data_IF_510349975502
#
_entry.id   IF_510349975502
#
_cell.length_a   1.000
_cell.length_b   1.000
_cell.length_c   1.000
_cell.angle_alpha   90.00
_cell.angle_beta   90.00
_cell.angle_gamma   90.00
#
_symmetry.space_group_name_H-M   'P 1'
#
loop_
_entity.id
_entity.type
_entity.pdbx_description
1 polymer ?
#
# COMPACT_ATOMS: atom_id res chain seq x y z
N UNK A 1 48.13 3.07 -9.82
CA UNK A 1 47.60 1.94 -10.16
C UNK A 1 47.98 1.41 -11.00
N UNK A 2 48.36 -0.12 -11.56
CA UNK A 2 48.85 -1.12 -12.42
C UNK A 2 48.05 -1.37 -13.30
N UNK A 3 48.42 -0.98 -14.69
CA UNK A 3 47.80 -0.75 -15.84
C UNK A 3 47.09 -2.33 -16.37
N UNK A 4 48.03 -3.32 -15.51
CA UNK A 4 46.92 -4.71 -15.89
C UNK A 4 46.01 -5.01 -14.92
N UNK A 5 45.98 -3.90 -13.65
CA UNK A 5 44.89 -4.20 -12.54
C UNK A 5 43.52 -3.64 -12.93
N UNK A 6 43.47 -1.84 -13.55
CA UNK A 6 42.72 -1.28 -13.98
C UNK A 6 42.29 -2.46 -14.80
N UNK A 7 43.06 -2.97 -16.08
CA UNK A 7 42.40 -3.72 -17.25
C UNK A 7 41.08 -4.89 -16.60
N UNK A 8 41.89 -5.73 -16.07
CA UNK A 8 40.98 -6.99 -15.17
C UNK A 8 40.13 -6.12 -14.82
N UNK A 9 39.98 -5.12 -13.54
CA UNK A 9 38.40 -4.60 -13.17
C UNK A 9 37.80 -4.22 -14.17
N UNK A 10 37.96 -3.82 -15.30
CA UNK A 10 37.28 -3.58 -16.15
C UNK A 10 36.91 -4.99 -17.19
N UNK A 11 37.35 -5.80 -17.36
CA UNK A 11 36.94 -7.03 -17.69
C UNK A 11 35.98 -7.93 -16.99
N UNK A 12 36.39 -8.05 -15.65
CA UNK A 12 34.91 -8.39 -14.61
C UNK A 12 33.99 -7.84 -14.25
N UNK A 13 34.15 -6.34 -14.76
CA UNK A 13 32.73 -5.71 -14.81
C UNK A 13 31.80 -5.73 -15.90
N UNK A 14 32.41 -6.05 -16.98
CA UNK A 14 31.66 -6.59 -18.26
C UNK A 14 31.01 -7.91 -17.97
N UNK A 15 31.46 -8.60 -17.57
CA UNK A 15 31.14 -10.11 -17.09
C UNK A 15 29.83 -10.09 -16.20
N UNK A 16 30.07 -9.12 -15.22
CA UNK A 16 28.34 -9.31 -14.19
C UNK A 16 28.52 -8.11 -13.70
N UNK A 17 27.42 -7.67 -13.24
CA UNK A 17 26.93 -6.19 -12.49
C UNK A 17 27.95 -5.85 -11.25
N UNK A 18 28.60 -5.86 -10.86
CA UNK A 18 29.49 -5.78 -9.52
C UNK A 18 30.17 -4.08 -9.39
N UNK A 19 30.01 -4.23 -7.96
CA UNK A 19 30.73 -3.09 -7.39
C UNK A 19 32.10 -2.72 -7.27
N UNK A 20 32.47 -1.59 -7.27
CA UNK A 20 34.17 -1.23 -7.68
C UNK A 20 35.22 -1.54 -6.85
N UNK A 21 34.54 -1.81 -5.38
CA UNK A 21 35.13 -2.06 -3.70
C UNK A 21 35.05 -3.92 -4.00
N UNK A 22 34.13 -4.59 -4.32
CA UNK A 22 33.78 -5.34 -4.07
C UNK A 22 34.71 -6.45 -5.61
N UNK A 23 34.56 -5.68 -6.43
CA UNK A 23 35.14 -6.39 -7.20
C UNK A 23 36.90 -6.16 -7.08
N UNK A 24 37.43 -5.60 -6.72
CA UNK A 24 38.51 -5.36 -6.50
C UNK A 24 39.52 -6.31 -5.39
N UNK A 25 38.29 -6.63 -4.48
CA UNK A 25 38.38 -7.69 -3.56
C UNK A 25 38.88 -9.04 -4.05
N UNK A 26 37.73 -9.31 -4.74
CA UNK A 26 37.88 -10.69 -5.52
C UNK A 26 38.57 -10.62 -6.29
N UNK A 27 39.24 -9.77 -7.09
CA UNK A 27 40.34 -9.84 -7.43
C UNK A 27 41.62 -10.09 -7.42
N UNK A 28 41.93 -9.53 -6.15
CA UNK A 28 43.31 -9.99 -5.28
C UNK A 28 42.56 -11.08 -4.71
N UNK A 29 41.70 -11.72 -4.58
CA UNK A 29 41.66 -13.35 -3.75
C UNK A 29 41.99 -14.18 -4.74
N UNK A 30 41.99 -12.89 -6.30
CA UNK A 30 41.80 -14.72 -7.39
C UNK A 30 43.04 -14.39 -8.50
N UNK A 31 44.27 -13.64 -7.55
CA UNK A 31 45.11 -13.49 -8.19
C UNK A 31 45.23 -12.77 -9.77
N UNK A 32 44.18 -11.49 -9.92
CA UNK A 32 43.54 -10.75 -10.77
C UNK A 32 43.70 -11.49 -12.07
N UNK A 33 42.95 -12.58 -11.96
CA UNK A 33 42.05 -13.59 -12.94
C UNK A 33 40.45 -13.26 -13.15
N UNK A 34 40.14 -12.11 -14.09
CA UNK A 34 38.81 -11.66 -13.73
C UNK A 34 37.57 -12.89 -14.10
N UNK A 35 37.90 -14.39 -15.19
CA UNK A 35 36.81 -15.21 -15.47
C UNK A 35 36.66 -16.04 -13.87
N UNK A 36 37.98 -16.45 -13.00
CA UNK A 36 38.42 -16.62 -12.01
C UNK A 36 37.01 -16.03 -10.37
N UNK A 37 37.30 -14.48 -10.33
CA UNK A 37 36.61 -13.66 -9.92
C UNK A 37 35.35 -13.56 -10.43
N UNK A 38 34.59 -13.32 -11.53
CA UNK A 38 33.42 -13.80 -11.96
C UNK A 38 32.89 -15.26 -11.23
N UNK A 39 33.56 -16.34 -11.51
CA UNK A 39 32.62 -17.63 -10.99
C UNK A 39 32.19 -18.02 -9.31
N UNK A 40 33.61 -16.91 -9.11
CA UNK A 40 33.22 -17.03 -7.28
C UNK A 40 32.14 -15.82 -6.93
N UNK A 41 32.29 -14.68 -7.70
CA UNK A 41 31.28 -13.95 -7.11
C UNK A 41 29.79 -14.58 -8.10
N UNK A 42 29.75 -15.06 -8.91
CA UNK A 42 27.98 -15.93 -8.96
C UNK A 42 27.99 -17.37 -8.19
N UNK A 43 28.64 -17.63 -7.41
CA UNK A 43 28.72 -18.42 -6.46
C UNK A 43 28.21 -17.78 -5.37
N UNK A 44 28.83 -16.94 -4.53
CA UNK A 44 27.89 -15.61 -3.89
C UNK A 44 26.99 -15.68 -3.82
N UNK A 45 26.54 -15.07 -5.15
CA UNK A 45 25.31 -14.39 -5.45
C UNK A 45 24.20 -15.39 -5.18
N UNK A 46 24.70 -16.73 -5.87
CA UNK A 46 23.76 -18.01 -5.54
C UNK A 46 23.55 -18.26 -4.07
N UNK A 47 23.91 -18.48 -2.95
CA UNK A 47 24.08 -18.54 -1.84
C UNK A 47 23.54 -17.60 -1.14
N UNK A 48 23.33 -16.17 -1.52
CA UNK A 48 22.38 -15.73 -0.81
C UNK A 48 21.21 -15.43 -1.08
N UNK A 49 20.89 -15.53 -2.92
CA UNK A 49 19.82 -15.65 -3.42
C UNK A 49 18.80 -16.55 -2.61
N UNK A 50 19.95 -18.50 -2.24
CA UNK A 50 18.95 -19.67 -2.32
C UNK A 50 18.50 -19.26 -0.49
N UNK A 51 19.68 -17.98 0.66
CA UNK A 51 19.61 -18.13 1.64
C UNK A 51 17.98 -17.10 1.98
N UNK A 52 18.15 -16.43 0.81
CA UNK A 52 16.98 -15.45 1.17
C UNK A 52 15.23 -15.76 0.28
N UNK A 53 15.55 -16.87 -0.67
CA UNK A 53 14.60 -16.82 -0.89
C UNK A 53 13.55 -18.47 -0.97
N UNK A 54 15.01 -19.11 -0.14
CA UNK A 54 14.44 -20.66 0.10
C UNK A 54 14.21 -21.58 -0.88
N UNK A 55 14.38 -21.14 -2.19
CA UNK A 55 14.24 -21.93 -3.96
C UNK A 55 15.66 -23.11 -3.34
N UNK A 56 15.44 -24.28 -3.70
CA UNK A 56 16.65 -24.92 -4.55
C UNK A 56 17.65 -24.21 -5.48
N UNK A 57 18.87 -24.42 -5.20
CA UNK A 57 19.91 -23.66 -5.99
C UNK A 57 19.79 -23.87 -7.32
N UNK A 58 19.18 -24.86 -7.93
CA UNK A 58 18.87 -24.85 -9.30
C UNK A 58 18.20 -23.66 -9.95
N UNK A 59 16.89 -23.45 -9.53
CA UNK A 59 16.17 -22.59 -9.61
C UNK A 59 16.40 -21.11 -9.25
N UNK A 60 17.48 -20.72 -8.32
CA UNK A 60 17.88 -19.63 -7.66
C UNK A 60 18.95 -19.26 -8.92
N UNK A 61 19.53 -20.53 -9.63
CA UNK A 61 20.90 -20.11 -10.43
C UNK A 61 20.06 -19.56 -11.48
N UNK A 62 18.44 -20.25 -12.29
CA UNK A 62 18.28 -20.12 -13.27
C UNK A 62 17.39 -18.42 -13.19
N UNK A 63 16.98 -17.93 -11.58
CA UNK A 63 16.68 -16.70 -11.31
C UNK A 63 17.75 -15.57 -11.98
N UNK A 64 19.21 -16.01 -11.48
CA UNK A 64 20.27 -15.73 -11.86
C UNK A 64 20.36 -15.06 -12.84
N UNK A 65 20.48 -16.23 -13.95
CA UNK A 65 20.98 -16.28 -15.49
C UNK A 65 19.84 -15.22 -15.51
N UNK A 66 18.44 -15.57 -16.10
CA UNK A 66 17.59 -14.53 -16.22
C UNK A 66 17.87 -13.00 -16.19
N UNK A 67 18.27 -12.55 -14.57
CA UNK A 67 18.15 -11.40 -14.26
C UNK A 67 19.45 -10.61 -14.28
N UNK A 68 20.84 -11.44 -15.28
CA UNK A 68 21.92 -10.84 -15.85
C UNK A 68 23.38 -10.70 -14.22
N UNK A 69 23.09 -11.72 -13.00
CA UNK A 69 23.51 -11.61 -12.27
C UNK A 69 22.85 -10.59 -11.17
N UNK A 70 21.86 -10.22 -11.27
CA UNK A 70 21.38 -8.43 -10.55
C UNK A 70 20.63 -9.42 -9.88
N UNK A 71 21.04 -9.32 -8.31
CA UNK A 71 20.61 -10.00 -7.60
C UNK A 71 19.19 -9.06 -6.83
N UNK A 72 19.00 -7.96 -6.52
CA UNK A 72 17.67 -7.50 -6.79
C UNK A 72 16.41 -7.73 -7.66
N UNK A 73 17.29 -7.82 -9.48
CA UNK A 73 16.28 -8.01 -10.09
C UNK A 73 16.06 -9.45 -10.24
N UNK A 74 16.62 -10.40 -9.58
CA UNK A 74 16.39 -11.48 -9.27
C UNK A 74 15.37 -11.83 -7.99
N UNK A 75 16.03 -11.41 -6.70
CA UNK A 75 15.03 -11.69 -5.98
C UNK A 75 13.66 -10.82 -6.25
N UNK A 76 12.80 -9.90 -6.84
CA UNK A 76 12.44 -9.33 -7.54
C UNK A 76 11.18 -10.09 -8.40
N UNK A 77 11.87 -10.86 -9.27
CA UNK A 77 11.38 -11.45 -9.82
C UNK A 77 10.61 -12.87 -9.21
N UNK A 78 11.39 -13.53 -8.47
CA UNK A 78 11.37 -14.70 -7.64
C UNK A 78 9.58 -13.98 -6.59
N UNK A 79 10.10 -12.53 -5.58
CA UNK A 79 8.68 -12.52 -5.49
C UNK A 79 7.65 -12.42 -6.36
N UNK A 80 7.76 -11.90 -7.17
CA UNK A 80 6.52 -11.70 -8.74
C UNK A 80 6.05 -12.96 -9.25
N UNK A 81 6.85 -13.88 -9.11
CA UNK A 81 6.10 -15.40 -9.70
C UNK A 81 5.94 -16.16 -8.44
N UNK A 82 5.94 -15.63 -7.19
CA UNK A 82 5.08 -16.15 -5.91
C UNK A 82 3.97 -15.55 -5.04
N UNK A 83 3.61 -14.09 -5.91
CA UNK A 83 3.02 -13.44 -4.84
C UNK A 83 2.24 -12.33 -5.67
N UNK A 84 1.01 -12.27 -5.58
CA UNK A 84 0.62 -10.88 -6.06
C UNK A 84 1.07 -10.00 -5.41
N UNK A 85 0.44 -8.62 -6.31
CA UNK A 85 1.00 -7.13 -6.41
C UNK A 85 0.30 -6.98 -4.47
N UNK A 86 -0.96 -7.26 -4.44
CA UNK A 86 -1.55 -7.28 -3.16
C UNK A 86 -0.91 -7.66 -2.43
N UNK A 87 -0.52 -9.10 -2.38
CA UNK A 87 0.20 -9.96 -1.12
C UNK A 87 1.61 -9.18 -0.74
N UNK A 88 2.29 -8.30 -2.13
CA UNK A 88 3.62 -8.49 -1.94
C UNK A 88 3.59 -6.99 -0.65
N UNK A 89 2.31 -6.14 -1.19
CA UNK A 89 2.38 -4.84 -0.60
C UNK A 89 2.05 -4.87 0.73
N UNK A 90 1.17 -6.13 1.21
CA UNK A 90 1.05 -6.53 3.23
C UNK A 90 2.11 -6.89 3.72
N UNK A 91 2.69 -7.95 2.43
CA UNK A 91 3.71 -8.56 3.31
C UNK A 91 5.03 -7.50 3.62
N UNK A 92 5.29 -6.41 2.62
CA UNK A 92 6.12 -5.09 3.01
C UNK A 92 5.50 -4.57 3.46
N UNK A 93 4.62 -4.19 3.92
CA UNK A 93 4.17 -2.63 4.57
C UNK A 93 2.88 -3.53 5.74
N UNK A 94 3.31 -4.40 6.44
CA UNK A 94 2.60 -5.11 7.61
C UNK A 94 2.27 -4.52 8.80
N UNK A 95 3.78 -3.34 9.23
CA UNK A 95 3.75 -2.56 10.16
C UNK A 95 3.23 -1.29 10.12
N UNK A 96 2.87 -1.22 9.06
CA UNK A 96 2.21 0.45 8.60
C UNK A 96 1.01 -0.10 7.20
N UNK A 97 -0.05 0.27 8.02
CA UNK A 97 -1.26 -0.68 7.66
C UNK A 97 -2.10 0.62 6.76
N UNK A 98 -1.99 1.99 7.47
CA UNK A 98 -2.39 2.80 6.95
C UNK A 98 -1.28 2.76 5.34
N UNK A 99 -0.29 3.38 5.13
CA UNK A 99 0.50 2.95 3.48
C UNK A 99 -0.08 1.74 2.93
N UNK A 100 -0.09 0.31 3.64
CA UNK A 100 -0.59 -0.61 3.11
C UNK A 100 -2.05 -0.48 2.26
N UNK A 101 -2.73 0.06 2.55
CA UNK A 101 -4.28 0.07 2.07
C UNK A 101 -4.21 1.16 1.33
N UNK A 102 -3.37 2.18 1.13
CA UNK A 102 -3.33 3.16 0.57
C UNK A 102 -2.74 3.06 -0.91
N UNK A 103 -1.67 1.90 -1.03
CA UNK A 103 -0.73 1.66 -2.40
C UNK A 103 -1.91 0.50 -2.57
N UNK A 104 -2.88 -0.25 -1.97
CA UNK A 104 -3.76 -1.52 -2.48
C UNK A 104 -4.88 -0.46 -2.96
N UNK A 105 -5.03 0.55 -2.49
CA UNK A 105 -6.25 1.76 -3.26
C UNK A 105 -5.77 1.64 -4.50
N UNK A 106 -4.62 2.59 -4.75
CA UNK A 106 -3.86 2.73 -6.21
C UNK A 106 -3.67 1.51 -7.14
N UNK A 107 -3.45 0.54 -6.67
CA UNK A 107 -3.42 -0.69 -7.13
C UNK A 107 -4.78 -0.94 -7.60
N UNK A 108 -5.93 -0.89 -6.79
CA UNK A 108 -6.79 -1.01 -7.87
C UNK A 108 -7.76 -0.03 -8.41
N UNK A 109 -7.30 0.94 -8.56
CA UNK A 109 -7.69 2.31 -9.35
C UNK A 109 -6.69 1.88 -10.48
N UNK A 110 -5.95 1.77 -10.50
CA UNK A 110 -5.09 1.33 -11.65
C UNK A 110 -5.57 0.03 -12.40
N UNK A 111 -5.92 -1.02 -12.19
CA UNK A 111 -6.51 -2.05 -12.71
C UNK A 111 -7.96 -2.13 -13.09
N UNK A 112 -8.74 -1.29 -12.11
CA UNK A 112 -10.39 -1.10 -12.74
C UNK A 112 -10.34 0.14 -13.71
N UNK A 113 -9.29 0.74 -13.86
CA UNK A 113 -9.49 1.96 -14.63
C UNK A 113 -10.19 3.40 -14.07
N UNK A 114 -10.26 3.09 -12.79
CA UNK A 114 -11.21 4.26 -12.08
C UNK A 114 -10.84 5.49 -12.12
N UNK A 115 -11.65 6.57 -13.05
CA UNK A 115 -11.66 8.03 -12.77
C UNK A 115 -11.51 9.01 -12.01
N UNK A 116 -10.28 9.58 -11.56
CA UNK A 116 -9.64 10.52 -10.44
C UNK A 116 -10.14 11.68 -10.71
N UNK A 117 -10.78 12.63 -10.49
CA UNK A 117 -10.82 14.11 -10.23
C UNK A 117 -11.11 14.74 -9.36
N UNK A 118 -9.88 14.53 -8.54
CA UNK A 118 -9.62 14.85 -7.10
C UNK A 118 -10.21 13.68 -6.02
N UNK A 119 -11.49 13.58 -6.45
CA UNK A 119 -12.62 12.10 -5.74
C UNK A 119 -12.59 11.06 -6.37
N UNK A 120 -12.87 9.72 -6.08
CA UNK A 120 -13.37 8.71 -7.14
C UNK A 120 -15.06 8.92 -7.20
N UNK A 121 -15.60 8.80 -8.13
CA UNK A 121 -16.85 9.04 -8.62
C UNK A 121 -17.90 7.73 -7.90
N UNK A 122 -18.33 7.83 -6.91
CA UNK A 122 -19.21 6.51 -5.87
C UNK A 122 -19.87 5.96 -6.75
N UNK A 123 -20.55 6.35 -7.80
CA UNK A 123 -21.59 5.69 -9.02
C UNK A 123 -20.29 4.18 -9.28
N UNK A 124 -19.24 4.40 -10.22
CA UNK A 124 -18.28 4.03 -10.63
C UNK A 124 -17.58 2.95 -9.40
N UNK A 125 -17.39 3.08 -8.35
CA UNK A 125 -16.95 2.86 -7.06
C UNK A 125 -18.28 1.25 -6.94
N UNK A 126 -19.79 2.21 -7.20
CA UNK A 126 -20.92 0.67 -6.86
C UNK A 126 -20.46 -0.43 -7.88
N UNK A 127 -19.72 -0.26 -9.33
CA UNK A 127 -19.77 -0.86 -9.82
C UNK A 127 -19.12 -2.32 -9.79
N UNK A 128 -17.45 -2.18 -8.58
CA UNK A 128 -16.80 -3.12 -7.91
C UNK A 128 -17.18 -3.99 -8.23
N UNK A 129 -16.61 -5.06 -8.00
CA UNK A 129 -16.94 -6.18 -7.15
C UNK A 129 -17.41 -6.30 -5.76
N UNK A 130 -18.02 -6.98 -4.89
CA UNK A 130 -18.30 -6.55 -3.38
C UNK A 130 -17.19 -6.68 -2.69
N UNK A 131 -16.07 -7.09 -2.73
CA UNK A 131 -14.48 -6.96 -2.07
C UNK A 131 -14.11 -5.29 -2.22
N UNK A 132 -14.14 -5.86 -3.52
CA UNK A 132 -13.18 -4.07 -3.88
C UNK A 132 -13.94 -2.83 -3.42
N UNK A 133 -15.34 -3.25 -3.80
CA UNK A 133 -16.53 -1.77 -3.53
C UNK A 133 -16.21 -2.01 -2.38
N UNK A 134 -16.22 -2.58 -1.32
CA UNK A 134 -15.93 -1.99 -0.36
C UNK A 134 -15.00 -1.60 0.51
N UNK A 135 -13.93 -2.17 0.20
CA UNK A 135 -12.87 -1.48 0.27
C UNK A 135 -12.64 -0.11 0.02
N UNK A 136 -13.10 -0.06 -1.58
CA UNK A 136 -12.84 1.68 -2.50
C UNK A 136 -14.04 2.48 -1.66
N UNK A 137 -14.81 1.95 -1.16
CA UNK A 137 -15.85 3.10 -0.54
C UNK A 137 -15.16 3.33 0.85
N UNK A 138 -14.75 3.17 1.37
CA UNK A 138 -14.27 3.37 3.16
C UNK A 138 -13.51 3.93 2.92
N UNK A 139 -12.09 3.45 2.07
CA UNK A 139 -10.94 4.14 2.01
C UNK A 139 -11.25 5.67 1.14
N UNK A 140 -11.85 5.85 -0.14
CA UNK A 140 -12.14 7.18 -0.64
C UNK A 140 -12.62 7.87 0.26
N UNK A 141 -14.18 7.36 1.27
CA UNK A 141 -14.64 8.43 2.03
C UNK A 141 -13.89 8.77 3.45
N UNK A 142 -12.74 7.51 3.65
CA UNK A 142 -11.81 8.40 4.95
C UNK A 142 -10.70 9.10 4.12
N UNK A 143 -10.34 9.04 3.37
CA UNK A 143 -9.50 10.15 2.62
C UNK A 143 -9.83 11.20 2.34
N UNK A 144 -11.30 11.74 1.79
CA UNK A 144 -12.26 12.76 1.93
C UNK A 144 -12.56 13.44 3.47
N UNK A 145 -12.63 12.80 4.52
CA UNK A 145 -12.81 12.88 5.84
C UNK A 145 -11.44 13.47 6.49
N UNK A 146 -10.43 12.64 6.20
CA UNK A 146 -8.88 13.25 6.47
C UNK A 146 -8.42 14.11 5.80
N UNK A 147 -9.01 14.95 4.71
CA UNK A 147 -8.60 16.03 4.07
C UNK A 147 -9.73 17.23 4.35
N UNK A 148 -11.25 16.94 4.61
CA UNK A 148 -12.24 18.19 4.79
C UNK A 148 -12.51 18.32 6.18
N UNK A 149 -12.24 17.44 7.37
CA UNK A 149 -12.79 17.17 8.40
C UNK A 149 -13.87 16.22 8.61
N UNK A 150 -13.92 15.55 9.76
CA UNK A 150 -15.26 15.09 10.26
C UNK A 150 -16.81 15.97 9.81
N UNK A 151 -16.44 16.99 10.01
CA UNK A 151 -17.72 17.79 9.69
C UNK A 151 -18.41 17.77 7.96
N UNK A 152 -17.68 17.86 7.54
CA UNK A 152 -17.66 17.65 5.77
C UNK A 152 -17.81 16.60 5.33
N UNK A 153 -16.88 15.78 6.07
CA UNK A 153 -17.72 13.88 5.32
C UNK A 153 -18.45 13.02 5.37
N UNK A 154 -19.59 14.24 6.44
CA UNK A 154 -20.61 13.39 7.01
C UNK A 154 -22.07 13.64 5.57
N UNK A 155 -21.58 14.86 4.81
CA UNK A 155 -21.99 15.03 3.69
C UNK A 155 -21.68 14.43 2.36
N UNK A 156 -20.16 13.29 2.66
CA UNK A 156 -19.64 12.96 1.51
C UNK A 156 -19.90 11.45 1.25
N UNK A 157 -21.01 11.09 0.38
CA UNK A 157 -21.89 9.73 0.49
C UNK A 157 -21.75 9.10 1.46
N UNK A 158 -21.75 9.63 2.49
CA UNK A 158 -22.25 9.11 3.99
C UNK A 158 -23.14 7.46 4.14
N UNK A 159 -24.13 7.37 3.13
CA UNK A 159 -24.64 6.38 3.16
C UNK A 159 -24.33 4.88 2.57
N UNK A 160 -23.37 5.29 1.76
CA UNK A 160 -22.54 4.47 0.98
C UNK A 160 -21.25 3.74 1.83
N UNK A 161 -20.88 4.87 2.63
CA UNK A 161 -19.90 4.50 3.72
C UNK A 161 -20.35 3.42 4.79
N UNK A 162 -21.61 4.18 5.70
CA UNK A 162 -22.06 3.21 6.33
C UNK A 162 -22.57 1.87 6.01
N UNK A 163 -23.28 1.81 4.88
CA UNK A 163 -23.51 0.17 4.09
C UNK A 163 -22.42 -0.36 4.26
N UNK A 164 -21.41 -0.23 3.50
CA UNK A 164 -20.01 -1.00 3.81
C UNK A 164 -19.70 -0.81 5.64
N UNK A 165 -19.64 -0.16 6.23
CA UNK A 165 -19.44 -0.19 7.91
C UNK A 165 -20.50 -1.39 8.07
N UNK A 166 -21.62 -1.67 7.53
CA UNK A 166 -22.42 -2.52 8.12
C UNK A 166 -21.73 -4.11 7.88
N UNK A 167 -21.36 -3.87 6.60
CA UNK A 167 -21.04 -4.90 5.71
C UNK A 167 -20.07 -5.91 6.48
N UNK A 168 -18.92 -4.71 7.01
CA UNK A 168 -17.92 -5.20 7.58
C UNK A 168 -18.41 -5.55 9.27
N UNK A 169 -19.49 -5.48 10.02
CA UNK A 169 -20.40 -5.61 10.77
C UNK A 169 -19.51 -4.38 11.82
N UNK A 170 -19.28 -3.66 11.56
CA UNK A 170 -19.10 -2.50 12.08
C UNK A 170 -20.07 -1.48 12.64
N UNK A 171 -21.16 -1.54 13.33
CA UNK A 171 -22.61 -1.17 13.27
C UNK A 171 -22.66 -0.39 14.52
N UNK A 172 -21.27 -0.24 15.08
CA UNK A 172 -21.43 1.06 16.36
C UNK A 172 -20.86 1.87 15.77
N UNK A 173 -19.40 1.72 14.96
CA UNK A 173 -19.32 3.14 14.25
C UNK A 173 -20.34 3.36 12.59
N UNK A 174 -20.94 2.43 12.29
CA UNK A 174 -21.92 3.43 11.81
C UNK A 174 -23.01 4.14 12.15
N UNK A 175 -23.91 3.48 13.51
CA UNK A 175 -24.08 4.02 14.28
C UNK A 175 -23.86 5.63 14.47
N UNK A 176 -22.52 5.59 15.07
CA UNK A 176 -21.91 7.38 15.31
C UNK A 176 -22.42 7.91 14.67
N UNK A 177 -21.72 7.60 13.16
CA UNK A 177 -21.66 8.70 11.57
C UNK A 177 -23.24 8.93 11.59
N UNK A 178 -24.21 8.53 11.81
CA UNK A 178 -25.69 8.08 11.41
C UNK A 178 -26.22 9.25 12.89
N UNK A 179 -25.46 8.92 14.04
CA UNK A 179 -25.85 9.73 15.29
C UNK A 179 -25.28 11.48 14.71
N UNK A 180 -23.89 11.44 13.97
CA UNK A 180 -23.08 12.88 13.85
C UNK A 180 -24.16 13.62 12.63
N UNK A 181 -24.37 12.80 11.91
CA UNK A 181 -24.91 13.61 10.61
C UNK A 181 -26.34 13.42 10.96
N UNK A 182 -27.40 13.43 11.63
CA UNK A 182 -28.74 13.49 12.58
C UNK A 182 -28.48 14.82 13.31
N UNK A 183 -27.42 14.35 14.20
CA UNK A 183 -27.44 15.75 15.04
C UNK A 183 -26.98 16.94 14.20
N UNK A 184 -26.24 16.65 13.34
CA UNK A 184 -25.56 18.31 12.45
C UNK A 184 -26.68 18.75 11.35
N UNK A 185 -27.74 18.02 10.74
CA UNK A 185 -28.95 17.93 10.52
C UNK A 185 -29.82 18.89 11.44
N UNK A 186 -30.38 18.49 12.51
CA UNK A 186 -30.94 19.07 13.56
C UNK A 186 -30.15 20.74 13.99
N UNK A 187 -28.80 20.81 14.30
CA UNK A 187 -28.39 21.78 14.32
C UNK A 187 -28.70 22.98 13.14
N UNK A 188 -28.00 22.07 11.92
CA UNK A 188 -28.70 23.39 10.51
C UNK A 188 -30.08 23.50 10.46
N UNK A 189 -31.43 22.72 10.95
CA UNK A 189 -32.52 23.18 10.35
C UNK A 189 -33.36 23.73 11.89
N UNK A 190 -32.43 24.21 12.70
CA UNK A 190 -33.28 24.63 14.21
C UNK A 190 -32.40 25.97 13.56
N UNK A 191 -31.35 26.44 12.75
CA UNK A 191 -30.84 27.66 12.28
C UNK A 191 -30.88 27.99 11.22
N UNK A 192 -31.63 27.64 10.50
CA UNK A 192 -31.98 27.87 9.13
C UNK A 192 -32.13 29.48 8.79
N UNK A 193 -31.48 30.09 7.94
CA UNK A 193 -31.93 31.37 7.57
C UNK A 193 -31.24 32.60 8.81
N UNK A 194 -31.23 32.04 9.54
CA UNK A 194 -30.44 32.45 11.23
C UNK A 194 -29.06 33.31 10.97
N UNK A 195 -27.90 32.22 10.45
CA UNK A 195 -26.96 32.27 10.35
C UNK A 195 -26.49 31.79 9.14
N UNK A 196 -25.33 32.22 8.78
CA UNK A 196 -24.25 32.09 7.80
C UNK A 196 -23.52 30.26 7.93
N UNK A 197 -23.18 30.00 6.92
CA UNK A 197 -22.64 29.01 6.47
C UNK A 197 -21.09 28.90 7.73
N UNK A 198 -20.36 29.60 7.81
CA UNK A 198 -19.58 30.05 8.81
C UNK A 198 -19.84 29.67 10.36
N UNK A 199 -20.78 30.78 10.86
CA UNK A 199 -21.40 30.59 12.43
C UNK A 199 -22.02 29.47 12.06
N UNK A 200 -22.92 28.58 11.53
CA UNK A 200 -23.35 27.41 11.66
C UNK A 200 -22.42 26.06 11.61
N UNK A 201 -21.41 26.06 10.26
CA UNK A 201 -19.95 25.21 10.95
C UNK A 201 -19.08 25.89 12.49
N UNK A 202 -19.20 26.60 12.76
CA UNK A 202 -18.79 26.83 14.09
C UNK A 202 -19.52 26.21 15.46
N UNK A 203 -20.90 26.53 15.14
CA UNK A 203 -21.74 25.67 16.43
C UNK A 203 -21.95 24.48 16.15
N UNK A 204 -22.06 23.71 15.20
CA UNK A 204 -21.86 22.10 14.81
C UNK A 204 -20.40 21.86 15.66
N UNK A 205 -19.08 22.10 15.60
CA UNK A 205 -18.35 21.90 16.17
C UNK A 205 -17.70 21.91 17.98
N UNK A 206 -18.64 23.10 17.78
CA UNK A 206 -19.08 23.59 19.36
C UNK A 206 -20.24 22.83 20.36
N UNK A 207 -20.76 21.41 19.19
CA UNK A 207 -21.89 21.04 19.70
C UNK A 207 -21.44 19.48 20.89
N UNK A 208 -21.73 19.49 22.35
CA UNK A 208 -21.38 18.06 22.80
C UNK A 208 -21.59 17.03 22.13
N UNK A 209 -22.91 16.60 21.59
CA UNK A 209 -23.26 15.37 21.07
C UNK A 209 -22.12 15.11 19.89
N UNK A 210 -22.02 16.19 18.81
CA UNK A 210 -21.92 15.97 18.13
C UNK A 210 -20.45 16.09 18.05
N UNK A 211 -19.68 16.39 19.04
CA UNK A 211 -18.13 16.21 19.48
C UNK A 211 -17.83 14.74 19.70
N UNK A 212 -18.95 14.29 20.86
CA UNK A 212 -18.29 12.90 21.41
C UNK A 212 -18.69 12.31 20.07
N UNK A 213 -19.35 12.26 18.99
CA UNK A 213 -19.68 11.42 18.25
C UNK A 213 -18.30 11.41 17.28
N UNK A 214 -17.67 12.74 17.30
CA UNK A 214 -16.12 12.54 16.68
C UNK A 214 -14.94 12.13 17.07
N UNK A 215 -15.24 11.83 18.73
CA UNK A 215 -14.09 11.53 19.08
C UNK A 215 -14.53 9.53 19.22
N UNK A 216 -15.37 9.53 19.55
CA UNK A 216 -15.82 8.26 19.06
C UNK A 216 -15.50 7.54 17.73
N UNK A 217 -15.87 8.11 16.87
CA UNK A 217 -14.89 7.91 15.37
C UNK A 217 -13.28 7.90 15.99
N UNK A 218 -13.28 8.91 16.31
CA UNK A 218 -11.24 8.62 15.83
C UNK A 218 -10.98 7.68 16.95
N UNK A 219 -11.48 7.54 17.68
CA UNK A 219 -10.95 6.23 18.56
C UNK A 219 -10.83 5.23 17.97
N UNK A 220 -12.47 4.38 17.14
CA UNK A 220 -12.16 3.54 16.42
C UNK A 220 -11.58 3.53 15.19
N UNK A 221 -10.95 4.47 14.67
CA UNK A 221 -10.41 4.98 13.65
C UNK A 221 -9.15 3.58 12.99
N UNK A 222 -8.20 3.60 14.41
CA UNK A 222 -7.52 2.28 14.28
C UNK A 222 -7.89 1.00 13.90
N UNK A 223 -8.51 0.81 14.57
CA UNK A 223 -9.50 -0.61 14.59
C UNK A 223 -10.45 -0.49 12.66
N UNK A 224 -11.04 0.50 12.24
CA UNK A 224 -11.36 0.04 11.14
C UNK A 224 -10.44 -0.21 9.91
N UNK A 225 -8.91 0.20 10.23
CA UNK A 225 -7.69 0.12 9.29
C UNK A 225 -7.46 -1.16 9.17
N UNK A 226 -7.46 -1.60 10.49
CA UNK A 226 -7.06 -3.23 10.98
C UNK A 226 -8.23 -4.05 10.28
N UNK A 227 -9.71 -3.79 10.35
CA UNK A 227 -10.61 -4.45 10.03
C UNK A 227 -10.27 -4.47 7.69
N UNK A 228 -10.43 -3.04 7.74
CA UNK A 228 -10.16 -3.23 5.92
C UNK A 228 -8.54 -3.92 5.79
N UNK A 229 -7.43 -3.69 6.34
CA UNK A 229 -6.60 -4.67 6.03
C UNK A 229 -6.66 -6.12 6.47
N UNK A 230 -7.47 -7.16 7.08
CA UNK A 230 -7.74 -7.95 7.18
C UNK A 230 -8.85 -8.32 6.05
N UNK A 231 -9.68 -7.35 6.09
CA UNK A 231 -10.68 -7.57 4.44
C UNK A 231 -10.22 -8.04 3.02
N UNK A 232 -9.14 -7.58 2.78
CA UNK A 232 -8.02 -7.65 1.79
C UNK A 232 -7.54 -9.49 2.03
N UNK A 233 -7.04 -9.16 3.03
CA UNK A 233 -6.18 -10.45 3.43
C UNK A 233 -7.49 -11.67 3.36
N UNK A 234 -8.74 -11.66 3.44
CA UNK A 234 -9.54 -12.77 2.89
C UNK A 234 -9.59 -12.52 1.94
N UNK A 235 -10.04 -11.58 1.44
CA UNK A 235 -10.64 -11.72 0.06
C UNK A 235 -9.27 -11.20 -1.29
N UNK A 236 -8.40 -12.02 -0.93
CA UNK A 236 -6.84 -11.43 -2.26
C UNK A 236 -7.14 -11.80 -3.09
N UNK A 237 -7.76 -13.08 -3.75
CA UNK A 237 -7.79 -13.42 -5.12
C UNK A 237 -8.91 -12.60 -5.71
N UNK A 238 -9.46 -11.48 -5.24
CA UNK A 238 -10.51 -10.58 -6.02
C UNK A 238 -9.75 -9.03 -6.03
N UNK A 239 -8.42 -8.94 -5.41
CA UNK A 239 -7.84 -7.95 -5.24
C UNK A 239 -6.67 -8.22 -6.73
N UNK A 240 -6.07 -6.90 -6.79
CA UNK A 240 -5.17 -6.75 -8.24
C UNK A 240 -3.83 -7.46 -8.00
N UNK A 241 -3.24 -8.83 -9.21
CA UNK A 241 -2.58 -9.58 -9.19
C UNK A 241 -1.41 -8.75 -9.56
#
# INVERSE_FOLDING_TARGET
MDPTHTQALQQLRKLIPIGLRHAQALLARCANNPQQAAELYKAELLQVLVDKSGLPAEQAREHLLNAGYDLNRALHAIEEARFTLTQRILRKHHRDKGQALDLIAQAIETAEQLPRQYWLDFAALEQLPPALRCFMVLHEWLAYEGWEGFDSALHFHLPQAIAQLRHLQLDTLADTLEQADQRQQQLRAAHAGSEGPIELALRINQDPLFNRCQDHFNQQRPQLDERLYQWVEQHLKQFPA
#
